data_IF_518566938876
#
_entry.id   IF_518566938876
#
_cell.length_a   1.000
_cell.length_b   1.000
_cell.length_c   1.000
_cell.angle_alpha   90.00
_cell.angle_beta   90.00
_cell.angle_gamma   90.00
#
_symmetry.space_group_name_H-M   'P 1'
#
loop_
_entity.id
_entity.type
_entity.pdbx_description
1 polymer ?
#
# COMPACT_ATOMS: atom_id res chain seq x y z
N UNK A 1 3.19 3.22 13.97
CA UNK A 1 3.45 2.54 12.81
C UNK A 1 4.26 3.48 11.73
N UNK A 2 4.82 2.91 10.75
CA UNK A 2 5.86 3.89 10.01
C UNK A 2 5.26 3.29 8.40
N UNK A 3 5.62 4.25 7.45
CA UNK A 3 5.08 3.60 6.29
C UNK A 3 5.73 4.06 5.45
N UNK A 4 6.04 3.07 4.04
CA UNK A 4 6.72 2.90 2.98
C UNK A 4 5.36 3.21 2.10
N UNK A 5 5.07 4.02 1.71
CA UNK A 5 3.54 3.90 0.53
C UNK A 5 4.44 4.02 -1.13
N UNK A 6 4.65 3.24 -1.89
CA UNK A 6 5.13 3.44 -3.34
C UNK A 6 4.34 3.32 -4.32
N UNK A 7 4.78 3.97 -5.31
CA UNK A 7 3.75 3.95 -6.44
C UNK A 7 3.90 1.81 -7.37
N UNK A 8 5.31 1.99 -7.16
CA UNK A 8 5.79 0.05 -7.60
C UNK A 8 6.63 -0.68 -7.24
N UNK A 9 6.08 -0.52 -5.78
CA UNK A 9 6.92 -1.31 -4.94
C UNK A 9 8.28 -0.94 -4.59
N UNK A 10 9.45 -1.86 -4.25
CA UNK A 10 10.55 -1.40 -3.86
C UNK A 10 11.83 -1.85 -5.32
N UNK A 11 12.01 -0.71 -5.91
CA UNK A 11 12.32 -0.33 -7.79
C UNK A 11 13.61 -0.07 -7.38
N UNK A 12 13.79 0.82 -6.42
CA UNK A 12 15.62 1.45 -6.87
C UNK A 12 16.19 1.55 -4.98
N UNK A 13 17.46 1.20 -5.69
CA UNK A 13 18.07 1.08 -3.90
C UNK A 13 18.35 2.61 -3.27
N UNK A 14 17.28 3.66 -3.60
CA UNK A 14 17.36 4.46 -2.65
C UNK A 14 15.71 4.23 -1.81
N UNK A 15 14.77 3.41 -2.38
CA UNK A 15 13.25 3.12 -1.67
C UNK A 15 13.70 1.54 -0.89
N UNK A 16 15.06 1.30 -1.12
CA UNK A 16 15.06 -0.35 -0.74
C UNK A 16 16.17 0.29 1.06
N UNK A 17 16.60 1.43 0.78
CA UNK A 17 17.89 2.14 1.80
C UNK A 17 16.49 2.16 3.03
N UNK A 18 15.45 3.09 2.32
CA UNK A 18 14.21 3.59 3.09
C UNK A 18 14.09 2.62 3.77
N UNK A 19 13.68 1.27 2.72
CA UNK A 19 12.97 0.22 3.67
C UNK A 19 13.45 -0.16 5.21
N UNK A 20 14.94 -0.38 4.52
CA UNK A 20 16.05 -0.96 5.82
C UNK A 20 15.49 -0.29 7.01
N UNK A 21 15.98 1.49 6.55
CA UNK A 21 15.92 2.26 7.73
C UNK A 21 14.64 2.01 8.50
N UNK A 22 13.45 1.86 7.90
CA UNK A 22 12.17 2.03 9.42
C UNK A 22 12.09 0.63 9.67
N UNK A 23 12.64 -0.53 9.19
CA UNK A 23 12.89 -2.06 9.72
C UNK A 23 13.82 -1.59 10.87
N UNK A 24 15.03 -1.12 10.49
CA UNK A 24 15.82 -0.98 11.80
C UNK A 24 16.64 -2.04 11.72
N UNK A 25 16.22 -3.26 10.91
CA UNK A 25 17.37 -4.00 10.43
C UNK A 25 17.35 -4.80 9.33
N UNK A 26 18.33 -5.27 8.47
CA UNK A 26 18.54 -6.05 7.21
C UNK A 26 16.99 -6.48 6.86
N UNK A 27 17.03 -6.69 5.88
CA UNK A 27 15.56 -7.55 5.06
C UNK A 27 14.98 -8.87 5.30
N UNK A 28 16.49 -9.40 5.60
CA UNK A 28 16.46 -11.13 5.36
C UNK A 28 16.77 -11.42 6.68
N UNK A 29 16.38 -10.33 7.87
CA UNK A 29 16.12 -10.44 9.70
C UNK A 29 14.59 -10.08 9.40
N UNK A 30 14.13 -9.63 8.89
CA UNK A 30 12.80 -9.30 9.03
C UNK A 30 11.40 -10.21 8.24
N UNK A 31 10.85 -10.61 9.21
CA UNK A 31 9.62 -11.54 8.73
C UNK A 31 8.31 -10.70 7.98
N UNK A 32 7.54 -11.32 7.25
CA UNK A 32 6.84 -10.31 6.51
C UNK A 32 5.60 -10.90 6.39
N UNK A 33 4.70 -10.37 6.43
CA UNK A 33 3.12 -10.97 5.99
C UNK A 33 2.45 -10.09 4.91
N UNK A 34 2.03 -10.91 3.54
CA UNK A 34 1.24 -10.10 2.48
C UNK A 34 0.20 -10.54 2.38
N UNK A 35 -0.65 -9.11 1.77
CA UNK A 35 -2.10 -9.00 1.82
C UNK A 35 -2.35 -8.48 0.56
N UNK A 36 -2.73 -9.78 -0.14
CA UNK A 36 -3.08 -9.22 -1.84
C UNK A 36 -4.16 -8.85 -2.27
N UNK A 37 -5.21 -8.45 -0.92
CA UNK A 37 -6.71 -8.43 -0.51
C UNK A 37 -7.11 -7.49 -1.69
N UNK A 38 -6.81 -6.18 -2.11
CA UNK A 38 -6.85 -5.18 -3.02
C UNK A 38 -7.12 -5.89 -4.46
N UNK A 39 -6.70 -6.83 -4.70
CA UNK A 39 -6.29 -7.88 -6.38
C UNK A 39 -8.04 -8.16 -6.58
N UNK A 40 -9.03 -8.56 -5.21
CA UNK A 40 -9.32 -9.26 -5.78
C UNK A 40 -11.16 -8.09 -6.05
N UNK A 41 -10.69 -7.01 -5.56
CA UNK A 41 -11.50 -5.87 -6.30
C UNK A 41 -11.20 -4.99 -7.64
N UNK A 42 -10.14 -5.21 -8.42
CA UNK A 42 -9.78 -4.64 -9.22
C UNK A 42 -10.03 -5.63 -10.62
N UNK A 43 -10.27 -5.25 -11.88
CA UNK A 43 -10.92 -6.47 -12.97
C UNK A 43 -9.81 -6.43 -13.50
N UNK A 44 -8.88 -5.39 -13.30
CA UNK A 44 -7.61 -5.91 -14.54
C UNK A 44 -6.64 -7.26 -13.25
N UNK A 45 -7.47 -7.27 -12.14
CA UNK A 45 -6.45 -8.61 -11.25
C UNK A 45 -7.07 -9.67 -11.68
N UNK A 46 -6.11 -10.74 -11.08
CA UNK A 46 -6.61 -12.15 -11.14
C UNK A 46 -6.26 -12.90 -10.35
N UNK A 47 -6.58 -13.65 -9.76
CA UNK A 47 -5.84 -15.38 -8.95
C UNK A 47 -4.41 -15.35 -9.64
N UNK A 48 -3.87 -14.93 -11.04
CA UNK A 48 -2.60 -15.20 -10.95
C UNK A 48 -1.84 -14.20 -10.80
N UNK A 49 -2.43 -13.36 -10.94
CA UNK A 49 -1.30 -11.67 -10.54
C UNK A 49 -1.49 -11.72 -8.78
N UNK A 50 -2.61 -12.73 -8.11
CA UNK A 50 -2.42 -12.66 -6.58
C UNK A 50 -0.77 -13.67 -6.42
N UNK A 51 -0.99 -14.67 -7.05
CA UNK A 51 0.21 -15.91 -6.80
C UNK A 51 1.45 -15.18 -7.09
N UNK A 52 1.51 -14.45 -8.26
CA UNK A 52 2.39 -13.47 -8.98
C UNK A 52 3.22 -12.49 -7.89
N UNK A 53 2.97 -11.76 -7.18
CA UNK A 53 2.77 -11.00 -5.91
C UNK A 53 3.34 -12.16 -4.68
N UNK A 54 2.97 -13.24 -4.64
CA UNK A 54 3.08 -13.99 -3.20
C UNK A 54 4.44 -14.32 -3.54
N UNK A 55 4.53 -14.55 -4.45
CA UNK A 55 6.01 -15.83 -5.41
C UNK A 55 7.19 -15.08 -5.82
N UNK A 56 6.97 -13.97 -5.24
CA UNK A 56 7.69 -12.64 -5.74
C UNK A 56 8.47 -12.19 -6.91
N UNK A 57 7.52 -12.46 -7.90
CA UNK A 57 7.43 -12.29 -9.51
C UNK A 57 6.57 -11.40 -10.35
N UNK A 58 5.98 -10.33 -9.06
CA UNK A 58 5.44 -9.16 -9.79
C UNK A 58 6.41 -8.53 -10.51
N UNK A 59 5.93 -7.22 -11.35
CA UNK A 59 7.44 -6.38 -11.12
C UNK A 59 7.43 -5.54 -10.44
N UNK A 60 6.38 -5.17 -9.83
CA UNK A 60 6.30 -4.71 -8.02
C UNK A 60 6.67 -5.85 -7.55
N UNK A 61 7.92 -5.48 -7.21
CA UNK A 61 8.21 -7.18 -6.07
C UNK A 61 8.47 -6.06 -4.82
N UNK A 62 8.21 -7.07 -4.02
CA UNK A 62 7.57 -6.65 -2.28
C UNK A 62 7.75 -7.65 -1.89
N UNK A 63 7.63 -9.13 -1.92
CA UNK A 63 7.79 -10.28 -1.85
C UNK A 63 8.84 -10.88 -1.69
N UNK A 64 9.75 -10.59 -2.78
CA UNK A 64 10.94 -11.15 -3.27
C UNK A 64 12.24 -10.85 -2.99
N UNK A 65 11.90 -9.79 -1.97
CA UNK A 65 13.20 -8.95 -1.72
C UNK A 65 14.22 -9.75 -0.41
N UNK A 66 13.91 -10.72 -0.38
CA UNK A 66 14.77 -11.72 0.00
C UNK A 66 14.24 -11.97 1.84
N UNK A 67 12.80 -12.04 2.36
CA UNK A 67 12.75 -11.95 3.80
C UNK A 67 13.58 -12.94 4.58
N UNK A 68 13.40 -12.66 5.67
CA UNK A 68 13.66 -13.82 6.70
C UNK A 68 12.65 -15.18 6.74
N UNK A 69 11.25 -14.73 6.86
CA UNK A 69 10.08 -15.11 6.50
C UNK A 69 8.33 -14.54 5.23
N UNK A 70 8.38 -15.04 4.78
CA UNK A 70 6.93 -14.54 4.35
C UNK A 70 5.90 -15.60 4.30
N UNK A 71 4.15 -14.76 4.73
CA UNK A 71 3.67 -15.21 5.29
C UNK A 71 2.41 -14.61 4.01
N UNK A 72 1.38 -15.31 4.27
CA UNK A 72 0.00 -14.92 3.27
C UNK A 72 -1.17 -14.63 4.53
N UNK A 73 -1.66 -13.28 4.64
CA UNK A 73 -2.78 -12.96 5.13
C UNK A 73 -3.77 -12.20 4.45
N UNK A 74 -5.00 -13.23 4.33
CA UNK A 74 -5.88 -12.89 3.22
C UNK A 74 -6.75 -12.08 4.80
N UNK A 75 -7.48 -11.66 3.98
CA UNK A 75 -8.40 -10.50 5.47
C UNK A 75 -9.58 -11.27 5.15
N UNK A 76 -10.02 -11.75 4.13
CA UNK A 76 -10.79 -12.02 3.75
C UNK A 76 -11.84 -13.70 4.80
N UNK A 77 -10.34 -14.05 5.51
CA UNK A 77 -10.73 -15.25 5.75
C UNK A 77 -10.47 -14.83 7.38
N UNK A 78 -9.97 -13.52 7.81
CA UNK A 78 -9.56 -13.36 9.03
C UNK A 78 -10.92 -13.03 10.17
N UNK A 79 -12.36 -12.60 9.30
CA UNK A 79 -13.55 -12.79 10.59
C UNK A 79 -13.93 -14.23 10.88
N UNK A 80 -13.74 -15.42 9.75
CA UNK A 80 -13.71 -16.59 10.02
C UNK A 80 -13.80 -17.38 11.34
N UNK A 81 -12.13 -17.20 11.85
CA UNK A 81 -11.00 -17.83 12.25
C UNK A 81 -10.84 -16.92 13.83
N UNK A 82 -11.40 -15.66 14.06
CA UNK A 82 -11.47 -15.14 15.52
C UNK A 82 -10.10 -14.52 15.90
N UNK A 83 -10.40 -13.31 16.30
CA UNK A 83 -9.17 -12.35 17.21
C UNK A 83 -7.94 -13.05 17.30
N UNK A 84 -8.16 -13.69 18.04
CA UNK A 84 -7.62 -14.68 19.17
C UNK A 84 -6.60 -15.22 18.33
N UNK A 85 -6.60 -15.58 17.68
CA UNK A 85 -5.96 -16.80 16.98
C UNK A 85 -4.85 -16.08 15.51
N UNK A 86 -5.72 -14.86 14.34
CA UNK A 86 -4.48 -13.76 13.42
C UNK A 86 -4.21 -12.97 14.44
N UNK A 87 -4.74 -12.01 15.30
CA UNK A 87 -4.14 -10.82 16.08
C UNK A 87 -2.63 -11.26 15.95
N UNK A 88 -2.09 -12.38 17.08
CA UNK A 88 -0.87 -12.77 16.98
C UNK A 88 0.06 -12.65 15.88
N UNK A 89 -0.38 -13.43 14.78
CA UNK A 89 0.33 -13.28 13.53
C UNK A 89 0.99 -11.74 13.43
N UNK A 90 -0.14 -10.80 13.22
CA UNK A 90 0.31 -9.50 13.17
C UNK A 90 1.32 -9.20 13.77
N UNK A 91 0.78 -9.31 15.00
CA UNK A 91 2.20 -8.45 16.24
C UNK A 91 3.48 -9.11 16.12
N UNK A 92 3.67 -10.64 15.43
CA UNK A 92 4.73 -11.31 15.26
C UNK A 92 5.68 -10.88 14.25
N UNK A 93 4.94 -10.41 13.34
CA UNK A 93 5.66 -9.98 11.69
C UNK A 93 6.04 -8.28 11.65
N UNK A 94 7.15 -8.65 11.55
CA UNK A 94 7.99 -6.96 11.56
C UNK A 94 7.34 -6.12 10.29
N UNK A 95 6.79 -6.79 9.18
CA UNK A 95 6.07 -5.63 8.40
C UNK A 95 5.07 -6.17 7.68
N UNK A 96 4.01 -5.50 7.24
CA UNK A 96 2.89 -5.83 6.31
C UNK A 96 3.23 -5.54 4.95
N UNK A 97 2.93 -6.23 3.99
CA UNK A 97 3.39 -5.79 2.39
C UNK A 97 2.26 -6.02 1.84
N UNK A 98 1.44 -4.78 1.58
CA UNK A 98 0.66 -4.70 0.68
C UNK A 98 0.16 -4.27 -0.37
N UNK A 99 0.16 -5.04 -1.33
CA UNK A 99 -0.05 -5.31 -2.83
C UNK A 99 -1.42 -3.79 -3.94
N UNK A 100 -1.08 -4.07 -4.79
CA UNK A 100 -1.60 -3.48 -5.59
C UNK A 100 -3.45 -3.71 -6.02
N UNK A 101 -4.36 -3.46 -6.32
CA UNK A 101 -6.11 -3.47 -6.40
C UNK A 101 -7.01 -2.45 -7.04
N UNK A 102 -7.78 -2.44 -5.73
CA UNK A 102 -8.92 -1.67 -5.80
C UNK A 102 -8.38 -1.27 -4.14
N UNK A 103 -8.32 -0.16 -4.16
CA UNK A 103 -8.00 0.71 -2.55
C UNK A 103 -9.51 0.21 -1.59
N UNK A 104 -10.64 0.82 -2.84
CA UNK A 104 -11.97 0.77 -1.89
C UNK A 104 -12.28 -0.45 -1.56
N UNK A 105 -11.87 -1.59 -2.15
CA UNK A 105 -12.15 -2.79 -1.81
C UNK A 105 -11.19 -3.42 -0.57
N UNK A 106 -9.96 -3.17 -0.53
CA UNK A 106 -8.95 -2.94 0.78
C UNK A 106 -9.52 -2.70 1.81
N UNK A 107 -9.91 -1.22 1.49
CA UNK A 107 -10.23 -0.32 3.01
C UNK A 107 -11.77 -0.89 3.15
N UNK A 108 -12.58 -1.79 2.44
CA UNK A 108 -13.75 -2.40 3.22
C UNK A 108 -13.32 -3.90 4.21
N UNK A 109 -12.17 -4.62 3.08
CA UNK A 109 -12.05 -5.74 3.48
C UNK A 109 -10.93 -5.54 4.96
N UNK A 110 -10.12 -4.62 5.19
CA UNK A 110 -9.39 -3.94 6.36
C UNK A 110 -9.98 -3.66 7.57
N UNK A 111 -11.53 -2.59 7.38
CA UNK A 111 -12.65 -2.40 7.99
C UNK A 111 -13.15 -3.85 8.88
N UNK A 112 -13.74 -4.77 7.92
CA UNK A 112 -14.38 -5.66 8.21
C UNK A 112 -13.98 -6.99 8.71
N UNK A 113 -12.54 -6.99 8.51
CA UNK A 113 -11.23 -7.76 9.37
C UNK A 113 -10.82 -7.36 10.67
N UNK A 114 -11.43 -6.08 10.95
CA UNK A 114 -10.85 -5.41 12.34
C UNK A 114 -9.17 -5.26 12.10
N UNK A 115 -8.36 -5.68 10.48
CA UNK A 115 -6.97 -5.06 10.81
C UNK A 115 -7.29 -3.67 11.05
N UNK A 116 -7.77 -2.66 10.28
CA UNK A 116 -7.77 -1.56 10.30
C UNK A 116 -8.22 -0.83 11.95
N UNK A 117 -8.75 -1.80 13.05
CA UNK A 117 -8.77 -1.45 13.93
C UNK A 117 -7.33 -1.63 15.09
N UNK A 118 -6.61 -2.91 14.43
CA UNK A 118 -5.71 -3.15 14.87
C UNK A 118 -4.47 -2.23 15.01
N UNK A 119 -4.47 -1.62 14.08
CA UNK A 119 -2.87 -1.07 13.47
C UNK A 119 -2.84 0.40 13.95
N UNK A 120 -3.43 0.74 15.05
CA UNK A 120 -3.08 2.08 15.86
C UNK A 120 -2.35 1.65 17.15
N UNK A 121 -2.25 -0.02 17.17
CA UNK A 121 -2.11 -0.66 18.46
C UNK A 121 -0.26 -0.80 18.03
N UNK A 122 0.33 -0.63 16.66
CA UNK A 122 0.99 -0.98 16.61
C UNK A 122 2.26 -0.01 16.06
N UNK A 123 3.11 0.27 16.96
CA UNK A 123 3.90 1.71 16.53
C UNK A 123 5.04 1.04 16.05
N UNK A 124 5.56 0.10 16.00
CA UNK A 124 6.68 -0.52 15.38
C UNK A 124 6.33 -0.96 13.80
N UNK A 125 5.27 -1.14 13.84
CA UNK A 125 4.81 -2.07 12.50
C UNK A 125 5.56 -1.20 11.13
N UNK A 126 6.34 -1.49 9.89
CA UNK A 126 6.25 -1.42 9.31
C UNK A 126 5.08 -1.43 8.23
N UNK A 127 4.64 -0.65 7.41
CA UNK A 127 3.85 -1.03 6.37
C UNK A 127 3.92 -0.20 4.97
N UNK A 128 4.55 -1.63 4.44
CA UNK A 128 4.78 -1.41 2.60
C UNK A 128 4.02 -1.42 1.52
N UNK A 129 3.38 -0.56 1.14
CA UNK A 129 2.29 -0.08 0.19
C UNK A 129 2.86 0.02 -1.34
N UNK A 130 2.45 -1.00 -2.38
CA UNK A 130 2.65 -0.56 -3.11
C UNK A 130 0.49 0.00 -4.22
N UNK A 131 0.45 0.79 -5.01
CA UNK A 131 -0.69 1.50 -5.96
C UNK A 131 -1.37 1.58 -4.81
N UNK A 132 -2.36 0.69 -5.21
CA UNK A 132 -3.91 1.17 -3.93
C UNK A 132 -3.59 0.26 -2.88
N UNK A 133 -2.50 -0.48 -2.32
CA UNK A 133 -1.68 -1.05 -0.88
C UNK A 133 -1.19 0.24 -0.27
N UNK A 134 -0.98 1.63 -0.98
CA UNK A 134 0.11 2.85 -0.41
C UNK A 134 -1.27 3.72 -0.24
N UNK A 135 -2.67 3.67 -1.02
CA UNK A 135 -3.72 4.66 -1.62
C UNK A 135 -4.90 4.52 -0.54
N UNK A 136 -4.80 3.49 0.29
CA UNK A 136 -5.86 2.90 1.63
C UNK A 136 -5.60 3.19 2.60
N UNK A 137 -4.10 3.90 2.89
CA UNK A 137 -3.50 4.75 3.84
C UNK A 137 -4.24 6.28 3.65
N UNK A 138 -4.20 6.70 2.40
CA UNK A 138 -4.90 8.00 2.22
C UNK A 138 -6.36 8.24 2.67
N UNK A 139 -6.76 9.66 2.78
CA UNK A 139 -8.28 9.66 3.49
C UNK A 139 -9.45 9.49 2.24
N UNK A 140 -8.99 9.89 0.80
CA UNK A 140 -9.45 9.47 -0.20
C UNK A 140 -8.57 9.23 -1.65
N UNK A 141 -9.09 8.42 -2.88
CA UNK A 141 -8.72 8.09 -3.70
C UNK A 141 -8.73 8.46 -5.36
N UNK A 142 -10.06 9.31 -5.10
CA UNK A 142 -10.76 10.14 -5.90
C UNK A 142 -11.38 9.03 -6.98
N UNK A 143 -12.54 9.41 -7.81
CA UNK A 143 -13.35 8.48 -8.14
C UNK A 143 -13.03 8.09 -9.14
N UNK A 144 -11.96 8.53 -10.12
CA UNK A 144 -11.11 7.63 -10.75
C UNK A 144 -10.19 6.66 -10.47
N UNK A 145 -10.29 6.39 -9.24
CA UNK A 145 -9.40 4.69 -8.88
C UNK A 145 -10.27 3.98 -8.35
N UNK A 146 -11.66 4.33 -8.51
CA UNK A 146 -12.54 3.10 -7.98
C UNK A 146 -13.16 2.43 -9.11
N UNK A 147 -12.58 1.37 -9.07
CA UNK A 147 -12.98 0.41 -10.13
C UNK A 147 -13.91 -0.66 -9.56
N UNK A 148 -14.08 -0.90 -8.07
CA UNK A 148 -15.39 -1.60 -7.57
C UNK A 148 -16.45 -1.13 -7.01
N UNK A 149 -17.48 -1.85 -8.21
CA UNK A 149 -18.84 -1.59 -8.38
C UNK A 149 -19.42 -1.62 -7.20
N UNK A 150 -19.35 -2.08 -6.37
CA UNK A 150 -19.96 -1.95 -4.23
C UNK A 150 -19.22 -0.94 -4.01
N UNK A 151 -18.40 0.09 -4.12
CA UNK A 151 -17.72 0.78 -3.38
C UNK A 151 -18.30 1.67 -3.39
N UNK A 152 -19.14 2.43 -1.83
CA UNK A 152 -20.08 3.40 -1.77
C UNK A 152 -19.45 5.09 -2.20
N UNK A 153 -18.04 4.97 -1.92
CA UNK A 153 -17.49 6.02 -2.04
C UNK A 153 -15.84 6.01 -3.02
N UNK A 154 -15.42 7.30 -2.65
CA UNK A 154 -13.65 6.95 -2.46
C UNK A 154 -13.02 7.24 -1.73
N UNK A 155 -13.42 7.20 -0.17
CA UNK A 155 -13.03 7.04 0.83
C UNK A 155 -12.30 6.30 1.65
N UNK A 156 -10.89 6.23 2.16
CA UNK A 156 -10.16 5.22 2.25
C UNK A 156 -10.10 5.47 4.50
N UNK A 157 -8.67 4.92 4.50
CA UNK A 157 -8.26 4.65 5.73
C UNK A 157 -8.39 6.33 6.59
N UNK A 158 -7.46 7.30 6.00
CA UNK A 158 -7.14 8.67 6.57
C UNK A 158 -6.27 8.33 7.60
N UNK A 159 -5.01 7.61 7.37
CA UNK A 159 -4.20 6.89 8.46
C UNK A 159 -3.23 8.78 8.09
N UNK A 160 -3.06 8.71 7.01
CA UNK A 160 -2.08 9.91 6.65
C UNK A 160 -3.50 11.06 5.91
N UNK A 161 -2.64 12.61 5.83
CA UNK A 161 -3.83 13.31 5.57
C UNK A 161 -3.55 14.06 3.88
N UNK A 162 -3.19 13.17 3.39
CA UNK A 162 -2.82 13.64 2.03
C UNK A 162 -3.13 12.66 1.14
N UNK A 163 -3.67 12.70 -0.42
CA UNK A 163 -4.00 11.20 -1.45
C UNK A 163 -2.40 11.10 -2.46
N UNK A 164 -2.38 10.00 -2.80
CA UNK A 164 -1.83 9.94 -3.63
C UNK A 164 -2.28 9.35 -5.31
N UNK A 165 -1.34 9.81 -6.24
CA UNK A 165 -1.81 9.84 -7.29
C UNK A 165 -0.63 8.59 -7.96
N UNK A 166 -0.94 7.23 -7.76
CA UNK A 166 0.49 6.29 -8.23
C UNK A 166 0.18 6.00 -9.78
N UNK A 167 1.74 5.25 -10.76
CA UNK A 167 1.71 5.46 -11.83
C UNK A 167 1.89 6.35 -12.69
N UNK A 168 2.62 7.69 -12.29
CA UNK A 168 2.90 8.69 -13.00
C UNK A 168 3.57 8.09 -14.44
N UNK A 169 3.24 9.24 -15.32
CA UNK A 169 3.17 8.71 -16.75
C UNK A 169 4.01 6.88 -17.11
N UNK A 170 3.38 6.14 -16.18
CA UNK A 170 3.23 4.96 -16.85
C UNK A 170 2.87 4.34 -17.82
N UNK A 171 1.18 4.82 -18.15
CA UNK A 171 0.31 4.68 -19.31
C UNK A 171 -0.33 5.93 -19.67
N UNK A 172 -0.65 6.03 -20.99
CA UNK A 172 -1.11 7.36 -21.69
C UNK A 172 -2.47 7.88 -20.75
N UNK A 173 -3.26 7.31 -20.37
CA UNK A 173 -4.36 7.93 -19.08
C UNK A 173 -3.61 8.67 -17.54
N UNK A 174 -2.57 8.41 -17.65
CA UNK A 174 -1.92 8.57 -16.09
C UNK A 174 -1.13 9.63 -16.10
N UNK A 175 -1.10 10.61 -17.11
CA UNK A 175 -0.35 11.94 -17.10
C UNK A 175 -0.06 12.66 -15.94
N UNK A 176 1.00 13.37 -16.06
CA UNK A 176 0.96 14.97 -15.11
C UNK A 176 -0.51 15.60 -15.37
N UNK A 177 -1.09 15.44 -16.34
CA UNK A 177 -2.55 16.63 -16.66
C UNK A 177 -3.46 15.89 -16.01
N UNK A 178 -3.34 14.40 -15.94
CA UNK A 178 -4.68 13.40 -15.16
C UNK A 178 -4.34 14.34 -13.77
N UNK A 179 -3.14 13.75 -13.76
CA UNK A 179 -2.63 13.92 -12.00
C UNK A 179 -3.26 15.21 -11.76
N UNK A 180 -3.17 16.11 -12.31
CA UNK A 180 -3.53 17.83 -11.84
C UNK A 180 -5.44 17.97 -12.04
N UNK A 181 -5.92 17.47 -12.56
CA UNK A 181 -7.31 17.46 -12.78
C UNK A 181 -7.78 16.52 -11.34
N UNK A 182 -7.18 15.28 -11.54
CA UNK A 182 -7.85 14.32 -10.29
C UNK A 182 -7.66 15.03 -8.83
N UNK A 183 -6.00 15.84 -8.42
CA UNK A 183 -5.91 16.87 -7.22
C UNK A 183 -7.17 17.75 -7.20
N UNK A 184 -7.30 18.51 -8.31
CA UNK A 184 -8.59 19.92 -7.95
C UNK A 184 -8.91 18.95 -7.19
N UNK A 185 -10.31 17.87 -7.47
CA UNK A 185 -11.47 17.40 -7.27
C UNK A 185 -11.60 16.73 -5.53
N UNK A 186 -10.01 16.38 -5.51
CA UNK A 186 -9.81 15.79 -3.54
C UNK A 186 -10.00 16.86 -2.90
N UNK A 187 -9.93 18.07 -2.97
CA UNK A 187 -10.16 18.91 -1.87
C UNK A 187 -8.82 18.67 -0.57
N UNK A 188 -7.63 18.40 -0.76
CA UNK A 188 -7.02 17.57 0.36
C UNK A 188 -5.34 17.87 -0.42
N UNK A 189 -3.97 18.20 0.17
CA UNK A 189 -3.00 17.79 -0.17
C UNK A 189 -2.31 16.63 -0.96
N UNK A 190 -1.98 16.38 -1.98
CA UNK A 190 -1.33 15.06 -3.12
C UNK A 190 -0.22 15.57 -3.39
N UNK A 191 -0.16 13.90 -3.85
CA UNK A 191 1.35 13.71 -4.47
C UNK A 191 0.70 12.71 -5.35
N UNK A 192 1.09 13.19 -6.75
CA UNK A 192 1.62 12.68 -8.25
C UNK A 192 3.15 11.53 -8.22
N UNK A 193 3.02 10.47 -8.19
CA UNK A 193 4.72 9.42 -7.90
C UNK A 193 4.61 8.60 -9.33
N UNK A 194 5.82 8.41 -9.42
CA UNK A 194 5.81 7.35 -10.50
C UNK A 194 6.69 6.08 -9.88
N UNK A 195 7.05 5.53 -10.67
CA UNK A 195 7.47 4.21 -10.04
C UNK A 195 8.72 3.82 -9.09
N UNK A 196 9.57 4.88 -9.23
CA UNK A 196 10.45 5.03 -8.86
C UNK A 196 10.60 5.88 -7.16
N UNK A 197 9.07 6.04 -7.43
CA UNK A 197 9.25 7.28 -5.82
C UNK A 197 8.28 6.48 -5.17
N UNK A 198 8.88 6.83 -3.54
CA UNK A 198 8.04 7.11 -2.36
C UNK A 198 7.76 7.82 -1.52
N UNK A 199 6.87 7.63 -0.51
CA UNK A 199 6.77 8.99 0.22
C UNK A 199 6.72 7.82 1.73
N UNK A 200 7.91 8.03 2.33
CA UNK A 200 8.07 7.60 4.07
C UNK A 200 6.96 8.27 5.00
N UNK A 201 6.32 7.97 5.93
CA UNK A 201 5.68 8.44 7.56
C UNK A 201 6.11 7.87 8.54
N UNK A 202 6.79 8.88 9.07
CA UNK A 202 6.80 8.10 10.25
C UNK A 202 6.56 9.29 11.44
N UNK A 203 5.78 8.73 12.27
CA UNK A 203 5.31 9.80 13.53
C UNK A 203 4.55 11.13 12.88
N UNK A 204 4.17 11.28 11.86
CA UNK A 204 3.26 12.29 10.75
C UNK A 204 4.53 12.93 9.89
N UNK A 205 5.52 13.05 10.04
CA UNK A 205 6.80 13.55 8.76
C UNK A 205 6.47 12.62 7.97
N UNK A 206 6.51 13.57 6.52
CA UNK A 206 6.22 12.75 4.97
C UNK A 206 7.80 13.23 4.65
N UNK A 207 8.36 12.32 4.29
CA UNK A 207 10.22 11.95 2.95
C UNK A 207 9.27 12.15 2.15
N UNK A 208 10.01 12.67 0.87
CA UNK A 208 9.88 11.74 -0.64
C UNK A 208 11.10 11.07 -0.64
N UNK A 209 11.28 9.88 -1.35
CA UNK A 209 12.75 9.11 -0.85
C UNK A 209 11.79 8.89 -2.78
N UNK A 210 12.79 9.37 -4.19
CA UNK A 210 13.00 9.21 -5.20
C UNK A 210 14.11 9.31 -6.50
N UNK A 211 14.30 8.43 -7.21
CA UNK A 211 14.99 8.62 -8.29
C UNK A 211 14.48 8.59 -9.83
N UNK A 212 12.98 9.08 -9.73
CA UNK A 212 12.00 9.67 -10.61
C UNK A 212 11.35 10.83 -10.31
N UNK A 213 10.19 10.99 -11.03
CA UNK A 213 9.12 12.06 -11.00
C UNK A 213 8.00 12.00 -10.24
N UNK A 214 7.92 13.53 -9.36
CA UNK A 214 6.80 13.56 -8.75
C UNK A 214 6.24 14.91 -8.69
N UNK A 215 5.08 15.28 -8.36
CA UNK A 215 4.71 16.48 -8.33
C UNK A 215 3.56 16.59 -6.92
N UNK A 216 3.98 17.49 -6.12
CA UNK A 216 3.20 17.62 -5.06
C UNK A 216 1.80 18.88 -5.17
N UNK A 217 0.92 18.74 -4.69
CA UNK A 217 -0.47 19.57 -4.95
C UNK A 217 -0.85 19.67 -3.50
N UNK A 218 -1.32 21.08 -3.60
CA UNK A 218 -1.93 21.81 -2.21
C UNK A 218 -0.79 22.26 -1.09
#
# INVERSE_FOLDING_TARGET
MKLLLTSGGVTNPNIQSALVRLLGKPIGEATALCIPTAEYGHPACTPFSAWRFLAGRSSASLSGLGWKSVGLLELLALPTIGAERWVPWVREADVLLVDGGDATYLCHWMRESGLADLLPSLPDMVWVGVSAGSMVMTPRVGAAFVEWEAAPDDRTLGVVDFSIFPHLDAFPENSLADAERWAADLGAPAYAIDEQTALTVVDGAVEVVSEGRWTRFG
#
